data_IF_813415430730
#
_entry.id   IF_813415430730
#
_cell.length_a   1.000
_cell.length_b   1.000
_cell.length_c   1.000
_cell.angle_alpha   90.00
_cell.angle_beta   90.00
_cell.angle_gamma   90.00
#
_symmetry.space_group_name_H-M   'P 1'
#
loop_
_entity.id
_entity.type
_entity.pdbx_description
1 polymer ?
#
# COMPACT_ATOMS: atom_id res chain seq x y z
N UNK A 1 -24.70 -29.51 27.00
CA UNK A 1 -24.12 -28.50 26.44
C UNK A 1 -23.27 -28.51 25.55
N UNK A 2 -24.33 -29.00 24.09
CA UNK A 2 -23.39 -29.80 22.74
C UNK A 2 -22.23 -28.46 22.02
N UNK A 3 -20.79 -28.86 22.16
CA UNK A 3 -20.47 -28.03 21.59
C UNK A 3 -20.97 -28.37 20.26
N UNK A 4 -20.86 -27.03 19.04
CA UNK A 4 -21.41 -26.61 17.68
C UNK A 4 -20.04 -27.26 16.92
N UNK A 5 -19.85 -28.16 16.26
CA UNK A 5 -18.76 -28.44 15.55
C UNK A 5 -18.90 -27.21 14.25
N UNK A 6 -18.25 -26.56 14.12
CA UNK A 6 -18.06 -25.60 13.08
C UNK A 6 -18.19 -26.19 11.48
N UNK A 7 -19.53 -26.70 10.96
CA UNK A 7 -19.21 -27.68 9.38
C UNK A 7 -18.66 -27.05 8.61
N UNK A 8 -18.06 -25.86 8.26
CA UNK A 8 -17.09 -25.73 7.84
C UNK A 8 -15.62 -26.55 7.54
N UNK A 9 -15.33 -27.55 8.58
CA UNK A 9 -14.30 -28.15 8.84
C UNK A 9 -14.21 -29.46 8.38
N UNK A 10 -15.45 -30.02 8.25
CA UNK A 10 -15.91 -31.48 7.72
C UNK A 10 -15.65 -31.82 6.60
N UNK A 11 -13.84 -32.21 6.21
CA UNK A 11 -13.80 -32.94 5.10
C UNK A 11 -14.17 -32.92 3.90
N UNK A 12 -13.56 -31.62 3.01
CA UNK A 12 -12.95 -31.83 1.88
C UNK A 12 -11.76 -31.74 1.97
N UNK A 13 -11.84 -33.47 1.34
CA UNK A 13 -10.24 -34.13 0.36
C UNK A 13 -9.77 -33.73 -0.57
N UNK A 14 -10.06 -31.67 -0.88
CA UNK A 14 -9.07 -31.12 -1.31
C UNK A 14 -8.64 -30.12 -0.56
N UNK A 15 -7.80 -30.74 0.45
CA UNK A 15 -6.91 -29.15 1.11
C UNK A 15 -5.71 -29.03 0.27
N UNK A 16 -5.94 -28.18 -0.51
CA UNK A 16 -4.70 -27.69 -1.52
C UNK A 16 -3.40 -27.76 -0.25
N UNK A 17 -2.45 -28.43 -0.66
CA UNK A 17 -1.37 -28.77 0.14
C UNK A 17 -0.36 -27.55 1.05
N UNK A 18 -1.36 -26.66 1.72
CA UNK A 18 -1.08 -25.30 2.05
C UNK A 18 -0.81 -25.61 3.82
N UNK A 19 0.21 -25.59 4.38
CA UNK A 19 0.39 -25.90 5.12
C UNK A 19 0.69 -25.00 6.25
N UNK A 20 -0.58 -23.71 6.67
CA UNK A 20 -0.70 -22.82 7.24
C UNK A 20 -2.12 -22.43 7.05
N UNK A 21 -2.95 -22.29 8.04
CA UNK A 21 -4.29 -21.87 8.55
C UNK A 21 -4.24 -20.03 9.04
N UNK A 22 -3.89 -18.90 8.17
CA UNK A 22 -4.39 -17.66 8.49
C UNK A 22 -5.79 -17.15 9.31
N UNK A 23 -5.94 -16.60 10.41
CA UNK A 23 -7.33 -16.57 11.09
C UNK A 23 -7.62 -15.21 11.52
N UNK A 24 -8.09 -14.46 10.29
CA UNK A 24 -8.90 -13.32 10.37
C UNK A 24 -10.49 -13.42 10.90
N UNK A 25 -10.04 -13.41 12.55
CA UNK A 25 -11.53 -13.99 13.29
C UNK A 25 -12.23 -15.19 13.21
N UNK A 26 -13.31 -14.66 12.54
CA UNK A 26 -14.25 -16.02 12.20
C UNK A 26 -14.33 -16.48 10.81
N UNK A 27 -13.10 -16.16 10.06
CA UNK A 27 -12.60 -16.53 8.87
C UNK A 27 -11.49 -16.88 9.02
N UNK A 28 -11.32 -18.00 8.48
CA UNK A 28 -9.82 -18.40 7.77
C UNK A 28 -9.85 -18.66 6.66
N UNK A 29 -8.40 -17.72 6.26
CA UNK A 29 -7.34 -18.15 4.98
C UNK A 29 -7.06 -19.11 5.25
N UNK A 30 -6.68 -19.47 3.75
CA UNK A 30 -4.99 -20.92 4.03
C UNK A 30 -4.39 -20.38 2.96
N UNK A 31 -3.43 -20.63 3.22
CA UNK A 31 -2.16 -19.75 2.72
C UNK A 31 -0.85 -20.65 2.91
N UNK A 32 -0.06 -20.64 1.60
CA UNK A 32 0.97 -21.67 1.94
C UNK A 32 1.92 -20.88 2.82
N UNK A 33 2.50 -21.84 4.15
CA UNK A 33 3.69 -21.39 4.86
C UNK A 33 4.32 -20.74 4.45
N UNK A 34 5.36 -20.97 3.53
CA UNK A 34 6.48 -20.99 3.19
C UNK A 34 6.68 -19.81 2.18
N UNK A 35 5.12 -19.33 1.73
CA UNK A 35 5.14 -18.40 0.87
C UNK A 35 4.87 -17.03 2.08
N UNK A 36 4.28 -16.98 3.19
CA UNK A 36 4.03 -16.33 3.76
C UNK A 36 5.24 -16.07 4.71
N UNK A 37 6.02 -16.42 5.15
CA UNK A 37 6.72 -16.64 5.97
C UNK A 37 8.60 -16.15 5.03
N UNK A 38 8.21 -16.66 3.48
CA UNK A 38 9.38 -15.64 2.70
C UNK A 38 9.31 -14.27 2.67
N UNK A 39 8.02 -13.72 2.81
CA UNK A 39 7.88 -12.45 2.31
C UNK A 39 7.76 -11.51 2.96
N UNK A 40 6.22 -11.98 4.54
CA UNK A 40 6.22 -11.18 5.55
C UNK A 40 7.58 -11.72 6.20
N UNK A 41 8.65 -10.88 6.78
CA UNK A 41 9.82 -11.35 7.38
C UNK A 41 9.39 -11.02 8.95
N UNK A 42 8.03 -9.99 9.84
CA UNK A 42 7.72 -10.40 11.19
C UNK A 42 6.54 -11.21 10.72
N UNK A 43 6.08 -11.83 10.20
CA UNK A 43 4.47 -12.69 10.62
C UNK A 43 5.23 -13.36 11.73
N UNK A 44 5.83 -14.23 12.35
CA UNK A 44 6.27 -14.95 13.47
C UNK A 44 5.40 -14.48 14.30
N UNK A 45 5.41 -13.04 14.56
CA UNK A 45 5.15 -12.03 15.55
C UNK A 45 3.43 -12.45 15.90
N UNK A 46 2.75 -13.13 14.83
CA UNK A 46 1.59 -13.31 15.10
C UNK A 46 1.14 -15.21 14.87
N UNK A 47 2.60 -15.98 15.57
CA UNK A 47 2.12 -16.96 15.39
C UNK A 47 1.83 -17.28 16.52
N UNK A 48 0.63 -18.28 16.65
CA UNK A 48 0.05 -18.61 17.67
C UNK A 48 0.55 -19.67 18.13
N UNK A 49 0.51 -20.85 19.53
CA UNK A 49 0.81 -21.71 20.31
C UNK A 49 0.66 -23.02 19.34
N UNK A 50 -0.04 -22.90 18.15
CA UNK A 50 0.60 -23.74 16.77
C UNK A 50 1.05 -23.14 15.79
N UNK A 51 1.71 -23.73 15.30
CA UNK A 51 3.35 -23.67 14.78
C UNK A 51 2.52 -23.41 12.99
N UNK A 52 1.73 -24.02 12.76
CA UNK A 52 0.93 -23.97 11.31
C UNK A 52 -0.26 -22.80 11.47
N UNK A 53 -0.29 -22.16 12.63
CA UNK A 53 -1.43 -20.95 12.91
C UNK A 53 -1.09 -19.44 12.54
N UNK A 54 -1.05 -18.40 12.43
CA UNK A 54 -1.28 -16.80 12.58
C UNK A 54 -2.34 -16.81 13.07
N UNK A 55 -2.60 -16.00 14.50
CA UNK A 55 -3.75 -14.69 14.49
C UNK A 55 -3.40 -13.78 14.17
N UNK A 56 -3.79 -13.89 12.69
CA UNK A 56 -4.07 -12.31 12.17
C UNK A 56 -4.97 -11.00 12.73
N UNK A 57 -5.87 -11.76 13.86
CA UNK A 57 -6.76 -10.58 14.37
C UNK A 57 -6.39 -9.73 14.68
N UNK A 58 -4.90 -10.01 15.21
CA UNK A 58 -3.94 -9.17 16.36
C UNK A 58 -2.93 -7.85 14.97
N UNK A 59 -3.40 -8.32 13.96
CA UNK A 59 -2.42 -7.52 12.71
C UNK A 59 -3.52 -6.25 12.43
N UNK A 60 -2.66 -5.16 12.55
CA UNK A 60 -3.46 -3.84 12.32
C UNK A 60 -3.77 -4.14 11.09
N UNK A 61 -4.96 -2.92 10.53
CA UNK A 61 -5.85 -2.94 9.21
C UNK A 61 -5.78 -4.84 8.48
N UNK A 62 -6.12 -5.77 9.73
CA UNK A 62 -6.36 -7.16 9.03
C UNK A 62 -7.47 -7.24 8.24
N UNK A 63 -8.26 -6.27 7.47
CA UNK A 63 -9.19 -6.09 6.50
C UNK A 63 -8.58 -6.19 5.23
N UNK A 64 -7.87 -5.59 5.27
CA UNK A 64 -6.64 -5.45 3.90
C UNK A 64 -5.49 -6.68 3.70
N UNK A 65 -5.91 -7.64 4.70
CA UNK A 65 -5.20 -9.23 4.26
C UNK A 65 -5.71 -10.05 2.96
N UNK A 66 -6.77 -9.95 3.20
CA UNK A 66 -7.77 -10.92 1.65
C UNK A 66 -6.99 -10.65 0.45
N UNK A 67 -6.14 -8.85 0.46
CA UNK A 67 -5.78 -7.74 -0.96
C UNK A 67 -4.13 -8.87 -0.45
N UNK A 68 -3.65 -8.76 0.32
CA UNK A 68 -2.40 -9.31 0.78
C UNK A 68 -1.86 -10.33 0.34
N UNK A 69 -2.77 -11.33 0.81
CA UNK A 69 -3.01 -12.51 0.26
C UNK A 69 -3.34 -12.81 -1.55
N UNK A 70 -4.49 -12.21 -1.68
CA UNK A 70 -3.71 -12.15 -3.54
C UNK A 70 -3.02 -11.81 -4.19
N UNK A 71 -2.23 -10.52 -3.58
CA UNK A 71 -0.91 -10.02 -4.10
C UNK A 71 0.05 -11.14 -3.54
N UNK A 72 -0.20 -11.82 -2.63
CA UNK A 72 1.05 -12.82 -2.86
C UNK A 72 1.22 -13.98 -3.41
N UNK A 73 0.15 -14.30 -4.15
CA UNK A 73 -0.23 -15.37 -5.07
C UNK A 73 -0.14 -14.89 -6.57
N UNK A 74 -0.50 -13.63 -6.88
CA UNK A 74 -0.71 -13.30 -8.11
C UNK A 74 0.63 -12.17 -8.54
N UNK A 75 0.94 -11.74 -7.62
CA UNK A 75 2.01 -10.46 -7.88
C UNK A 75 1.31 -9.61 -8.25
N UNK A 76 0.14 -9.48 -8.13
CA UNK A 76 -0.57 -7.87 -8.84
C UNK A 76 -1.79 -7.73 -7.85
N UNK A 77 -1.79 -6.38 -7.91
CA UNK A 77 -3.01 -5.93 -7.12
C UNK A 77 -4.20 -5.50 -7.66
N UNK A 78 -5.67 -5.82 -7.29
CA UNK A 78 -6.33 -5.57 -8.06
C UNK A 78 -6.89 -4.45 -7.57
N UNK A 79 -6.89 -3.05 -8.47
CA UNK A 79 -7.62 -2.20 -8.40
C UNK A 79 -8.77 -2.02 -8.94
N UNK A 80 -9.69 -1.02 -8.33
CA UNK A 80 -11.45 -1.51 -9.71
C UNK A 80 -11.22 -0.66 -10.80
N UNK A 81 -11.79 -1.36 -11.64
CA UNK A 81 -11.89 -0.76 -12.71
C UNK A 81 -12.93 0.70 -12.86
N UNK A 82 -12.82 1.47 -13.26
CA UNK A 82 -12.95 3.04 -13.50
C UNK A 82 -13.92 3.33 -14.09
N UNK A 83 -15.44 2.38 -13.50
CA UNK A 83 -16.87 2.24 -13.97
C UNK A 83 -17.61 3.86 -13.42
N UNK A 84 -18.14 4.54 -13.80
CA UNK A 84 -19.22 5.68 -13.35
C UNK A 84 -19.62 5.47 -11.50
N UNK A 85 -18.97 6.03 -11.64
CA UNK A 85 -19.21 5.36 -9.77
C UNK A 85 -18.51 4.72 -8.97
N UNK A 86 -17.24 4.65 -9.17
CA UNK A 86 -15.65 3.94 -8.83
C UNK A 86 -15.78 4.87 -7.52
N UNK A 87 -15.64 4.55 -6.24
CA UNK A 87 -15.62 4.99 -4.93
C UNK A 87 -14.20 5.61 -4.23
N UNK A 88 -13.37 6.00 -4.99
CA UNK A 88 -12.07 6.52 -5.35
C UNK A 88 -11.34 6.60 -4.06
N UNK A 89 -12.10 7.21 -3.37
CA UNK A 89 -11.66 7.05 -1.47
C UNK A 89 -11.42 5.84 -0.77
N UNK A 90 -12.67 4.93 -1.33
CA UNK A 90 -12.33 3.45 -0.69
C UNK A 90 -11.27 2.77 -1.18
N UNK A 91 -10.78 3.20 -2.48
CA UNK A 91 -9.34 2.42 -3.60
C UNK A 91 -8.86 2.76 -2.78
N UNK A 92 -8.34 3.82 -2.48
CA UNK A 92 -6.70 4.95 -1.77
C UNK A 92 -6.68 4.24 -0.51
N UNK A 93 -7.93 4.40 0.51
CA UNK A 93 -7.98 3.53 1.51
C UNK A 93 -7.58 2.08 1.71
N UNK A 94 -8.05 1.57 0.76
CA UNK A 94 -7.67 0.19 0.76
C UNK A 94 -6.37 -0.33 0.24
N UNK A 95 -5.85 0.60 -0.49
CA UNK A 95 -3.89 0.82 -0.75
C UNK A 95 -2.93 1.13 0.37
N UNK A 96 -3.78 2.37 1.36
CA UNK A 96 -3.04 2.32 2.64
C UNK A 96 -3.24 1.64 3.35
N UNK A 97 -4.38 1.04 3.18
CA UNK A 97 -4.33 -0.23 4.81
C UNK A 97 -3.11 -1.46 3.94
N UNK A 98 -3.36 -1.45 2.56
CA UNK A 98 -2.76 -2.55 2.44
C UNK A 98 -0.82 -2.46 2.79
N UNK A 99 -0.92 -1.13 2.56
CA UNK A 99 0.69 -0.68 2.81
C UNK A 99 1.10 -0.71 4.26
N UNK A 100 0.80 -0.12 5.10
CA UNK A 100 0.25 -0.15 6.12
C UNK A 100 0.53 -2.15 7.06
N UNK A 101 -0.04 -2.65 6.64
CA UNK A 101 0.02 -4.11 6.66
C UNK A 101 1.09 -4.87 6.33
N UNK A 102 1.60 -4.82 4.87
CA UNK A 102 2.66 -4.63 4.28
C UNK A 102 4.00 -4.74 5.20
N UNK A 103 4.07 -2.69 5.70
CA UNK A 103 5.09 -2.36 6.59
C UNK A 103 5.27 -3.04 7.45
N UNK A 104 4.14 -3.69 8.43
CA UNK A 104 4.00 -3.95 9.79
C UNK A 104 4.89 -5.29 9.68
N UNK A 105 3.75 -6.37 8.50
CA UNK A 105 5.09 -7.53 8.29
C UNK A 105 6.08 -7.33 7.32
N UNK A 106 6.91 -5.92 7.26
CA UNK A 106 8.06 -6.00 6.85
C UNK A 106 8.11 -6.51 5.44
N UNK A 107 7.46 -6.62 4.71
CA UNK A 107 7.21 -7.09 3.34
C UNK A 107 7.41 -5.48 2.71
N UNK A 108 9.01 -5.34 2.42
CA UNK A 108 9.36 -3.63 1.06
C UNK A 108 8.90 -4.22 0.10
N UNK A 109 8.47 -4.97 -0.61
CA UNK A 109 8.19 -5.70 -2.10
C UNK A 109 6.19 -5.11 -1.89
N UNK A 110 5.89 -5.73 -1.44
CA UNK A 110 4.32 -5.31 -0.83
C UNK A 110 3.96 -3.56 -1.10
N UNK A 111 5.25 -3.61 0.11
CA UNK A 111 5.00 -2.21 0.56
C UNK A 111 5.00 -0.94 -0.99
N UNK A 112 6.34 -1.58 -1.32
CA UNK A 112 6.51 -0.89 -2.74
C UNK A 112 5.42 -0.91 -4.04
N UNK A 113 4.93 -1.96 -4.22
CA UNK A 113 3.50 -2.13 -4.77
C UNK A 113 2.32 -1.47 -4.53
N UNK A 114 2.04 -0.92 -3.53
CA UNK A 114 0.96 -0.34 -3.29
C UNK A 114 1.07 1.16 -3.23
N UNK A 115 2.14 1.26 -3.20
CA UNK A 115 2.66 2.67 -4.02
C UNK A 115 2.76 3.11 -5.46
N UNK A 116 3.39 1.42 -5.94
CA UNK A 116 2.79 2.24 -7.08
C UNK A 116 1.09 1.93 -7.93
N UNK A 117 0.90 0.88 -7.11
CA UNK A 117 -0.08 1.10 -7.81
C UNK A 117 -1.37 2.24 -7.63
N UNK A 118 -1.13 3.02 -6.19
CA UNK A 118 -1.35 4.68 -6.28
C UNK A 118 -1.60 5.50 -7.33
N UNK A 119 0.61 5.50 -7.82
CA UNK A 119 0.61 6.02 -8.53
C UNK A 119 0.16 5.98 -10.27
N UNK A 120 0.00 4.80 -10.45
CA UNK A 120 -1.02 4.49 -11.57
C UNK A 120 -2.13 4.50 -12.10
N UNK A 121 -2.83 4.72 -10.49
CA UNK A 121 -3.80 5.03 -10.96
C UNK A 121 -3.65 6.84 -10.79
N UNK A 122 -3.41 7.47 -10.21
CA UNK A 122 -3.16 8.93 -10.71
C UNK A 122 -2.88 9.13 -11.97
N UNK A 123 -2.01 8.43 -12.34
CA UNK A 123 -1.03 8.71 -13.75
C UNK A 123 -2.54 8.19 -14.73
N UNK A 124 -3.16 7.24 -14.40
CA UNK A 124 -4.25 6.93 -15.46
C UNK A 124 -5.35 7.83 -15.85
N UNK A 125 -5.82 8.61 -14.68
CA UNK A 125 -6.33 10.11 -14.15
C UNK A 125 -5.77 11.55 -15.13
N UNK A 126 -4.86 11.56 -14.79
CA UNK A 126 -3.77 12.22 -15.58
C UNK A 126 -4.06 12.64 -16.88
N UNK A 127 -3.89 11.04 -17.82
CA UNK A 127 -3.69 10.66 -18.66
C UNK A 127 -4.89 10.58 -19.71
N UNK A 128 -6.30 10.31 -18.68
CA UNK A 128 -7.54 10.40 -19.43
C UNK A 128 -7.69 11.98 -19.11
N UNK A 129 -7.30 13.16 -18.41
CA UNK A 129 -7.91 14.44 -18.59
C UNK A 129 -9.12 14.36 -17.94
N UNK A 130 -9.23 13.73 -16.81
CA UNK A 130 -10.68 13.37 -15.58
C UNK A 130 -9.53 13.78 -14.45
N UNK A 131 -10.71 14.59 -13.63
CA UNK A 131 -9.92 15.40 -12.25
C UNK A 131 -9.69 14.19 -11.74
N UNK A 132 -8.32 15.11 -11.09
CA UNK A 132 -7.36 14.07 -10.32
C UNK A 132 -8.00 13.90 -9.00
N UNK A 133 -8.67 12.92 -8.09
CA UNK A 133 -9.10 12.89 -6.71
C UNK A 133 -8.10 13.37 -6.20
N UNK A 134 -8.40 14.67 -5.51
CA UNK A 134 -7.99 15.00 -4.07
C UNK A 134 -7.71 13.72 -3.17
N UNK A 135 -6.49 13.28 -3.04
CA UNK A 135 -6.29 12.67 -1.38
C UNK A 135 -7.41 12.85 -0.28
N UNK A 136 -8.04 12.43 0.26
CA UNK A 136 -9.25 12.75 1.45
C UNK A 136 -8.69 13.29 2.63
N UNK A 137 -9.03 14.23 3.07
CA UNK A 137 -8.19 14.51 4.74
C UNK A 137 -8.42 14.05 5.91
N UNK A 138 -9.00 12.98 5.83
CA UNK A 138 -8.97 12.10 7.00
C UNK A 138 -8.05 10.77 6.38
N UNK A 139 -7.74 10.42 5.43
CA UNK A 139 -6.75 10.02 5.11
C UNK A 139 -5.73 10.21 5.00
N UNK A 140 -5.62 11.30 5.11
CA UNK A 140 -4.73 12.29 4.97
C UNK A 140 -3.89 12.41 6.58
N UNK A 141 -4.50 12.85 7.17
CA UNK A 141 -4.44 12.26 8.95
C UNK A 141 -3.98 10.96 9.47
N UNK A 142 -4.50 10.38 8.77
CA UNK A 142 -4.53 8.64 8.98
C UNK A 142 -3.21 7.87 8.47
N UNK A 143 -2.57 8.90 7.80
CA UNK A 143 -1.44 8.28 6.91
C UNK A 143 -0.02 8.99 7.76
N UNK A 144 -0.40 10.22 8.05
CA UNK A 144 0.44 10.76 8.98
C UNK A 144 0.99 9.87 10.63
N UNK A 145 -0.58 9.90 11.28
CA UNK A 145 -0.41 8.93 12.08
C UNK A 145 -0.36 7.56 12.43
N UNK A 146 -0.10 7.24 11.24
CA UNK A 146 0.19 5.65 11.20
C UNK A 146 1.18 4.89 10.40
N UNK A 147 2.20 5.90 9.72
CA UNK A 147 2.98 5.61 8.95
C UNK A 147 5.09 6.05 9.84
N UNK A 148 4.40 7.95 10.34
CA UNK A 148 5.22 8.47 11.00
C UNK A 148 6.07 9.60 9.61
N UNK A 149 6.06 10.76 10.07
CA UNK A 149 6.23 11.95 8.91
C UNK A 149 7.28 11.68 7.85
N UNK A 150 8.49 10.97 8.12
CA UNK A 150 9.17 10.72 7.10
C UNK A 150 9.13 9.00 6.28
N UNK A 151 7.93 8.58 6.30
CA UNK A 151 7.61 8.02 5.48
C UNK A 151 7.39 7.80 4.22
N UNK A 152 8.16 6.36 3.46
CA UNK A 152 7.77 7.08 1.63
C UNK A 152 6.29 7.42 1.50
N UNK A 153 4.81 6.60 2.17
CA UNK A 153 3.84 7.07 1.78
C UNK A 153 3.89 8.72 2.13
N UNK A 154 4.18 9.03 3.18
CA UNK A 154 3.63 10.82 3.27
C UNK A 154 4.51 11.28 2.51
N UNK A 155 5.83 11.75 2.11
CA UNK A 155 6.48 12.29 1.14
C UNK A 155 6.18 12.04 -0.39
N UNK A 156 5.35 10.85 -0.62
CA UNK A 156 4.51 10.40 -2.26
C UNK A 156 3.48 11.05 -2.33
N UNK A 157 2.70 11.15 -1.43
CA UNK A 157 1.53 12.20 -0.74
C UNK A 157 1.63 13.11 -1.02
N UNK A 158 2.89 14.20 0.02
CA UNK A 158 3.19 15.41 -0.43
C UNK A 158 3.53 15.82 -1.63
N UNK A 159 4.58 14.70 -2.88
CA UNK A 159 4.22 15.07 -3.87
C UNK A 159 3.55 15.07 -5.22
N UNK A 160 2.58 14.37 -4.81
CA UNK A 160 1.25 13.75 -5.66
C UNK A 160 0.54 15.49 -5.36
N UNK A 161 0.15 16.28 -3.96
CA UNK A 161 -0.52 17.23 -4.00
C UNK A 161 0.15 18.34 -4.61
N UNK A 162 1.44 18.77 -4.26
CA UNK A 162 2.58 19.26 -5.51
C UNK A 162 1.91 19.55 -6.96
N UNK A 163 1.84 17.92 -7.99
CA UNK A 163 1.80 18.01 -8.76
C UNK A 163 0.34 18.20 -8.95
N UNK A 164 -0.87 17.74 -8.45
CA UNK A 164 -1.98 17.86 -8.66
C UNK A 164 -2.80 19.02 -8.28
N UNK A 165 -1.98 19.81 -7.85
CA UNK A 165 -2.16 21.62 -7.51
C UNK A 165 -2.67 22.15 -8.94
N UNK A 166 -3.87 22.06 -9.63
CA UNK A 166 -4.09 23.03 -10.09
C UNK A 166 -4.86 24.29 -9.23
N UNK A 167 -4.71 25.65 -9.90
CA UNK A 167 -4.67 26.84 -9.16
C UNK A 167 -6.48 26.96 -9.18
N UNK A 168 -7.53 25.93 -8.89
CA UNK A 168 -8.61 25.93 -8.75
C UNK A 168 -9.40 27.31 -7.50
N UNK A 169 -10.35 27.44 -7.65
CA UNK A 169 -10.80 28.93 -7.20
C UNK A 169 -11.52 28.40 -5.64
N UNK A 170 -11.78 26.93 -5.26
CA UNK A 170 -12.40 26.18 -4.33
C UNK A 170 -12.01 25.74 -3.49
N UNK A 171 -10.46 26.37 -2.98
CA UNK A 171 -10.09 25.69 -1.69
C UNK A 171 -10.37 26.23 -0.55
N UNK A 172 -11.89 25.90 -0.41
CA UNK A 172 -12.81 25.29 0.27
C UNK A 172 -11.95 24.93 1.82
N UNK A 173 -12.29 25.16 3.01
CA UNK A 173 -11.38 25.17 4.15
C UNK A 173 -10.64 23.42 4.35
N UNK A 174 -9.75 23.10 3.69
CA UNK A 174 -9.19 22.36 4.03
C UNK A 174 -8.57 22.03 5.58
N UNK A 175 -9.14 21.09 6.07
CA UNK A 175 -8.83 20.77 7.33
C UNK A 175 -7.77 19.73 7.08
N UNK A 176 -6.64 20.17 7.03
CA UNK A 176 -5.49 19.23 6.20
C UNK A 176 -4.31 19.20 7.77
N UNK A 177 -3.70 18.16 8.21
CA UNK A 177 -2.94 17.96 9.57
C UNK A 177 -1.53 19.25 9.12
N UNK A 178 -1.49 19.88 10.38
CA UNK A 178 -1.02 21.13 10.64
C UNK A 178 0.97 20.58 10.05
N UNK A 179 0.92 19.07 9.92
CA UNK A 179 2.68 18.74 10.09
C UNK A 179 2.60 18.14 8.69
N UNK A 180 1.41 18.04 7.70
CA UNK A 180 1.34 17.72 6.23
C UNK A 180 1.97 18.94 5.18
N UNK A 181 0.52 19.92 5.99
CA UNK A 181 1.00 21.28 5.04
C UNK A 181 2.42 22.24 5.27
N UNK A 182 2.90 22.17 6.50
CA UNK A 182 4.16 22.31 6.64
C UNK A 182 5.63 21.46 5.80
N UNK A 183 5.12 20.12 5.57
CA UNK A 183 5.51 19.19 4.64
C UNK A 183 5.94 20.15 3.28
N UNK A 184 4.91 20.34 2.58
CA UNK A 184 3.84 20.67 1.73
C UNK A 184 4.35 21.74 0.85
N UNK A 185 4.38 22.64 1.95
CA UNK A 185 4.95 24.08 1.59
C UNK A 185 6.91 24.33 2.24
N UNK A 186 6.91 23.10 2.41
CA UNK A 186 8.75 23.01 2.17
C UNK A 186 9.14 22.36 0.73
N UNK A 187 7.97 21.49 0.84
CA UNK A 187 8.49 20.73 -0.72
C UNK A 187 8.39 21.81 -1.60
N UNK A 188 7.16 22.46 -1.43
CA UNK A 188 6.89 23.62 -2.97
C UNK A 188 7.89 24.81 -2.97
N UNK A 189 8.13 25.12 -2.24
CA UNK A 189 9.28 26.18 -1.73
C UNK A 189 10.60 25.22 -1.96
N UNK A 190 11.41 24.64 -1.56
CA UNK A 190 12.42 23.48 -1.95
C UNK A 190 12.41 23.84 -3.53
N UNK A 191 11.46 23.03 -4.04
CA UNK A 191 10.98 23.00 -5.54
C UNK A 191 11.42 24.53 -6.45
N UNK A 192 10.50 25.57 -5.96
CA UNK A 192 10.37 26.76 -6.63
C UNK A 192 11.89 27.58 -6.14
N UNK A 193 12.14 27.48 -5.43
CA UNK A 193 13.62 27.63 -4.89
C UNK A 193 14.20 27.28 -6.24
N UNK A 194 14.90 26.40 -6.44
CA UNK A 194 15.65 25.33 -7.53
C UNK A 194 15.41 26.12 -9.12
N UNK A 195 14.20 26.95 -9.56
CA UNK A 195 13.77 27.00 -10.65
C UNK A 195 13.14 26.00 -11.64
N UNK A 196 13.18 25.08 -10.77
CA UNK A 196 12.50 23.64 -11.31
C UNK A 196 11.27 23.89 -11.80
N UNK A 197 11.12 24.33 -13.07
CA UNK A 197 9.79 24.64 -13.81
C UNK A 197 9.55 22.76 -14.31
N UNK A 198 10.45 22.44 -14.66
CA UNK A 198 10.81 21.16 -15.33
C UNK A 198 11.58 19.60 -14.51
N UNK A 199 11.37 19.82 -13.39
CA UNK A 199 11.70 17.99 -12.94
C UNK A 199 10.73 17.48 -12.74
N UNK A 200 10.89 15.97 -12.63
CA UNK A 200 10.32 15.13 -12.99
C UNK A 200 8.68 14.91 -12.33
N UNK A 201 7.96 15.81 -13.24
CA UNK A 201 6.80 15.82 -12.73
C UNK A 201 5.98 14.59 -12.80
N UNK A 202 4.52 14.15 -12.34
CA UNK A 202 3.56 13.01 -12.04
C UNK A 202 3.75 12.02 -13.32
N UNK A 203 4.33 12.62 -14.38
CA UNK A 203 4.67 12.20 -15.62
C UNK A 203 6.17 10.86 -15.59
N UNK A 204 7.20 11.45 -14.70
CA UNK A 204 7.95 10.85 -14.52
C UNK A 204 9.27 10.04 -13.07
N UNK A 205 7.79 10.27 -12.30
CA UNK A 205 8.08 10.09 -10.95
C UNK A 205 7.43 8.70 -10.85
N UNK A 206 8.59 7.86 -10.07
CA UNK A 206 8.25 6.09 -10.16
C UNK A 206 8.40 5.57 -8.47
N UNK A 207 7.88 4.91 -8.25
CA UNK A 207 7.70 4.48 -6.85
C UNK A 207 8.63 4.08 -6.11
N UNK A 208 9.90 4.04 -6.83
CA UNK A 208 11.67 3.94 -6.26
C UNK A 208 12.04 5.21 -6.02
N UNK A 209 11.27 6.17 -6.63
CA UNK A 209 11.72 7.66 -5.86
C UNK A 209 11.87 7.81 -4.38
N UNK A 210 10.46 6.82 -3.90
CA UNK A 210 10.16 6.65 -2.88
C UNK A 210 10.66 6.03 -1.62
N UNK A 211 10.23 4.63 -2.24
CA UNK A 211 11.04 3.59 -1.46
C UNK A 211 11.97 2.67 -2.11
N UNK A 212 13.25 2.69 -2.15
CA UNK A 212 14.34 1.76 -2.75
C UNK A 212 14.36 0.46 -2.52
N UNK A 213 13.79 -0.64 -3.23
CA UNK A 213 14.04 -1.87 -2.89
C UNK A 213 15.41 -2.42 -2.12
N UNK A 214 15.86 -3.84 -1.90
CA UNK A 214 16.63 -4.23 -1.78
C UNK A 214 17.45 -5.08 -2.59
N UNK A 215 19.23 -5.22 -2.66
CA UNK A 215 19.43 -6.29 -3.45
C UNK A 215 18.82 -7.39 -3.43
N UNK A 216 18.47 -7.67 -5.68
CA UNK A 216 18.38 -8.40 -6.02
C UNK A 216 16.26 -8.17 -6.32
N UNK A 217 16.17 -7.42 -5.02
CA UNK A 217 14.39 -7.11 -5.54
C UNK A 217 14.29 -6.45 -6.96
N UNK A 218 13.18 -6.59 -7.61
CA UNK A 218 13.13 -6.12 -8.95
C UNK A 218 11.70 -5.67 -8.85
N UNK A 219 12.21 -4.13 -9.04
CA UNK A 219 10.50 -3.06 -9.50
C UNK A 219 10.34 -3.50 -10.85
N UNK A 220 8.93 -3.55 -10.85
CA UNK A 220 8.34 -3.93 -12.28
C UNK A 220 8.19 -2.62 -13.27
N UNK A 221 8.85 -1.19 -12.67
CA UNK A 221 9.30 -0.20 -13.26
C UNK A 221 10.44 -0.41 -14.02
N UNK A 222 11.21 -1.19 -14.73
CA UNK A 222 12.09 -1.73 -15.42
C UNK A 222 12.91 -0.63 -15.66
N UNK A 223 13.54 -0.14 -14.21
CA UNK A 223 14.95 0.22 -13.74
C UNK A 223 15.69 -0.53 -13.04
N UNK A 224 16.30 -1.16 -13.16
CA UNK A 224 16.90 -2.53 -13.10
C UNK A 224 18.22 -1.20 -12.42
N UNK A 225 18.35 -1.21 -10.60
CA UNK A 225 19.87 -0.73 -10.13
C UNK A 225 20.71 -1.72 -10.49
N UNK A 226 21.53 -1.13 -11.27
CA UNK A 226 23.27 -1.90 -11.62
C UNK A 226 23.66 -2.06 -10.09
N UNK A 227 23.80 -3.08 -9.84
CA UNK A 227 25.28 -3.06 -8.43
C UNK A 227 26.09 -2.46 -8.74
N UNK A 228 26.28 -1.46 -7.55
CA UNK A 228 27.90 -0.90 -7.81
C UNK A 228 29.16 -1.56 -7.75
N UNK A 229 29.53 -2.73 -8.42
CA UNK A 229 29.96 -3.70 -8.37
C UNK A 229 30.45 -4.17 -9.39
N UNK A 230 29.86 -4.12 -10.33
CA UNK A 230 30.03 -4.24 -11.81
C UNK A 230 31.01 -3.01 -12.48
N UNK A 231 31.96 -2.63 -11.70
CA UNK A 231 32.69 -1.89 -12.54
C UNK A 231 34.31 -2.58 -12.62
#
# INVERSE_FOLDING_TARGET
>A
MAEKDDPLVEKSGSFIDGDVVAVTGRRKCFVHKSLLERRAANIKEYQTTNPTRYDVSRMPQSRALPLYIHYLYTGEIQCKEDSLGADFKKQDEALFDFYVLAEKLGDSIATHAAMRALMKDHEAHRNTGRPIPWPDSDLVKRVYNETGKNSPWCRMWVDLYIWSAEPDEDYGDFDLPHEFVKDLLKAAFARWSRGESHLKGADTATCCDYHQLEDGQVCGSKKRKRSSTEE
#
